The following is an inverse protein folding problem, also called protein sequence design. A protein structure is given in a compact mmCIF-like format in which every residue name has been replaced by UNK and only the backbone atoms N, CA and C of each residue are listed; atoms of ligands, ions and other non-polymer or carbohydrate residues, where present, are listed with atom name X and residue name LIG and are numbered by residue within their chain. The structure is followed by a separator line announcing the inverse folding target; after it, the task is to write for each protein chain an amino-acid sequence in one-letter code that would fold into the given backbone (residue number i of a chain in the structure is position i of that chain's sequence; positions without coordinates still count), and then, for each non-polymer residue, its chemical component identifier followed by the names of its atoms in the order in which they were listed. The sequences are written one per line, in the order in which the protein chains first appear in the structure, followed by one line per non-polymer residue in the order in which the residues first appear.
data_IF_512118877022
#
_entry.id   IF_512118877022
#
_cell.length_a   1.000
_cell.length_b   1.000
_cell.length_c   1.000
_cell.angle_alpha   90.00
_cell.angle_beta   90.00
_cell.angle_gamma   90.00
#
_symmetry.space_group_name_H-M   'P 1'
#
loop_
_entity.id
_entity.type
_entity.pdbx_description
1 polymer ?
#
# COMPACT_ATOMS: atom_id res chain seq x y z
N UNK A 1 33.39 3.34 -12.07
CA UNK A 1 34.35 2.81 -11.48
C UNK A 1 33.97 2.91 -9.57
N UNK A 2 34.14 2.50 -8.62
CA UNK A 2 34.00 2.72 -7.53
C UNK A 2 35.65 4.05 -7.13
N UNK A 3 35.31 5.26 -6.23
CA UNK A 3 35.93 6.21 -6.37
C UNK A 3 37.15 4.83 -5.06
N UNK A 4 38.82 5.44 -5.09
CA UNK A 4 39.78 4.59 -5.24
C UNK A 4 39.45 4.76 -3.54
N UNK A 5 39.69 3.31 -2.82
CA UNK A 5 39.66 3.34 -1.30
C UNK A 5 37.95 3.51 -0.96
N UNK A 6 37.53 3.02 -1.63
CA UNK A 6 36.33 2.53 -0.80
C UNK A 6 35.81 1.37 -1.77
N UNK A 7 35.46 -0.14 -0.45
CA UNK A 7 35.52 -1.12 -1.13
C UNK A 7 33.71 -1.07 -1.72
N UNK A 8 34.20 -1.91 -2.47
CA UNK A 8 32.57 -2.49 -3.36
C UNK A 8 31.35 -3.14 -2.14
N UNK A 9 30.47 -2.74 -1.95
CA UNK A 9 29.32 -4.01 -1.09
C UNK A 9 29.32 -4.93 -1.75
N UNK A 10 29.59 -6.00 -0.93
CA UNK A 10 28.94 -7.17 -1.56
C UNK A 10 27.63 -7.31 -1.66
N UNK A 11 26.92 -8.11 -2.58
CA UNK A 11 25.75 -8.04 -2.79
C UNK A 11 24.90 -9.28 -1.90
N UNK A 12 25.13 -9.48 -0.34
CA UNK A 12 24.60 -10.04 0.79
C UNK A 12 23.20 -10.86 0.09
N UNK A 13 22.13 -10.21 -0.83
CA UNK A 13 20.75 -10.27 -0.86
C UNK A 13 20.65 -10.97 -2.51
N UNK A 14 20.11 -12.43 -2.00
CA UNK A 14 19.82 -12.64 -3.33
C UNK A 14 18.54 -13.09 -3.71
N UNK A 15 17.64 -13.04 -2.49
CA UNK A 15 15.89 -13.13 -2.55
C UNK A 15 15.47 -11.95 -2.54
N UNK A 16 13.62 -11.81 -2.45
CA UNK A 16 13.06 -11.06 -2.30
C UNK A 16 13.06 -11.29 -0.21
N UNK A 17 12.34 -9.83 0.39
CA UNK A 17 12.71 -9.71 1.84
C UNK A 17 10.79 -9.94 1.88
N UNK A 18 10.15 -9.92 1.26
CA UNK A 18 8.85 -9.79 1.44
C UNK A 18 8.48 -11.16 1.81
N UNK A 19 7.69 -11.33 3.19
CA UNK A 19 6.92 -13.14 3.18
C UNK A 19 5.55 -12.65 2.25
N UNK A 20 5.30 -11.71 1.54
CA UNK A 20 3.86 -11.93 1.17
C UNK A 20 4.20 -12.05 -0.61
N UNK A 21 3.32 -12.61 -1.32
CA UNK A 21 3.97 -13.24 -3.12
C UNK A 21 3.37 -11.51 -3.47
N UNK A 22 4.34 -11.44 -4.98
CA UNK A 22 4.51 -10.09 -5.23
C UNK A 22 3.05 -9.52 -5.95
N UNK A 23 2.52 -8.22 -5.57
CA UNK A 23 1.17 -8.48 -5.92
C UNK A 23 1.61 -8.13 -6.88
N UNK A 24 -0.16 -8.75 -8.36
CA UNK A 24 -0.46 -9.03 -8.94
C UNK A 24 -0.04 -7.00 -10.24
N UNK A 25 0.50 -6.93 -11.34
CA UNK A 25 0.52 -5.82 -12.05
C UNK A 25 -0.77 -5.47 -12.15
N UNK A 26 -1.06 -4.48 -11.66
CA UNK A 26 -2.11 -3.80 -11.95
C UNK A 26 -2.31 -2.98 -13.78
N UNK A 27 -3.14 -4.20 -14.03
CA UNK A 27 -3.23 -3.85 -16.06
C UNK A 27 -4.12 -3.00 -15.96
N UNK A 28 -3.59 -1.84 -16.52
CA UNK A 28 -4.62 -0.62 -17.49
C UNK A 28 -4.97 0.37 -16.51
N UNK A 29 -5.29 1.49 -17.23
CA UNK A 29 -5.31 2.67 -16.66
C UNK A 29 -6.58 2.81 -15.87
N UNK A 30 -6.69 3.90 -14.99
CA UNK A 30 -8.27 3.86 -14.19
C UNK A 30 -9.11 3.97 -15.48
N UNK A 31 -10.67 3.43 -14.86
CA UNK A 31 -11.62 3.56 -15.77
C UNK A 31 -12.07 5.08 -16.03
N UNK A 32 -11.82 5.52 -17.43
CA UNK A 32 -11.87 7.36 -17.14
C UNK A 32 -13.30 7.08 -18.71
N UNK A 33 -14.41 7.45 -17.88
CA UNK A 33 -15.57 7.94 -18.89
C UNK A 33 -15.75 8.99 -18.82
N UNK A 34 -17.11 9.69 -19.53
CA UNK A 34 -17.73 11.09 -19.97
C UNK A 34 -18.26 11.04 -19.32
N UNK A 35 -19.28 9.83 -18.48
CA UNK A 35 -20.32 9.49 -17.77
C UNK A 35 -19.99 10.70 -16.38
N UNK A 36 -20.76 11.59 -16.72
CA UNK A 36 -20.84 12.75 -14.86
C UNK A 36 -21.14 11.55 -13.82
N UNK A 37 -19.96 11.76 -13.18
CA UNK A 37 -20.32 11.36 -11.61
C UNK A 37 -21.77 11.49 -11.20
N UNK A 38 -22.79 10.14 -10.63
CA UNK A 38 -23.94 10.04 -9.83
C UNK A 38 -23.90 11.29 -8.99
N UNK A 39 -24.82 12.23 -8.49
CA UNK A 39 -24.85 13.23 -7.27
C UNK A 39 -24.78 12.15 -5.88
N UNK A 40 -23.72 12.86 -4.94
CA UNK A 40 -23.57 12.21 -3.43
C UNK A 40 -25.05 11.84 -3.06
N UNK A 41 -25.49 10.70 -2.76
CA UNK A 41 -26.42 10.94 -1.66
C UNK A 41 -26.65 11.68 -0.42
N UNK A 42 -27.44 12.41 0.30
CA UNK A 42 -27.64 13.12 1.25
C UNK A 42 -27.25 12.21 2.57
N UNK A 43 -26.33 12.52 3.34
CA UNK A 43 -25.64 11.43 4.73
C UNK A 43 -24.50 10.27 3.68
N UNK A 44 -24.53 9.86 2.41
CA UNK A 44 -23.27 9.54 2.17
C UNK A 44 -21.96 10.22 2.11
N UNK A 45 -21.90 11.19 2.68
CA UNK A 45 -20.67 11.81 2.66
C UNK A 45 -20.43 12.02 4.02
N UNK A 46 -19.40 11.47 5.05
CA UNK A 46 -19.02 12.19 6.35
C UNK A 46 -18.12 11.21 7.31
N UNK A 47 -17.62 11.85 7.94
CA UNK A 47 -16.39 11.25 8.86
C UNK A 47 -16.96 9.96 9.42
N UNK A 48 -18.21 9.55 9.34
CA UNK A 48 -18.98 8.48 10.06
C UNK A 48 -18.91 7.08 9.29
N UNK A 49 -18.80 7.28 8.07
CA UNK A 49 -18.73 6.56 7.08
C UNK A 49 -17.33 5.71 6.92
N UNK A 50 -16.25 6.49 7.60
CA UNK A 50 -15.16 6.36 7.40
C UNK A 50 -14.51 5.03 8.40
N UNK A 51 -14.18 4.03 8.00
CA UNK A 51 -13.63 2.44 8.88
C UNK A 51 -12.61 3.34 9.29
N UNK A 52 -12.25 3.62 10.66
CA UNK A 52 -11.15 3.84 11.58
C UNK A 52 -10.19 3.09 12.01
N UNK A 53 -8.77 2.79 11.51
CA UNK A 53 -8.54 1.25 12.03
C UNK A 53 -7.67 1.72 13.34
N UNK A 54 -7.63 0.86 14.12
CA UNK A 54 -6.74 1.29 15.29
C UNK A 54 -5.42 0.58 15.00
N UNK A 55 -4.48 1.36 14.71
CA UNK A 55 -3.16 0.71 14.51
C UNK A 55 -2.40 -0.62 15.69
N UNK A 56 -2.12 -1.42 15.64
CA UNK A 56 -1.58 -1.60 16.83
C UNK A 56 0.18 -2.05 16.61
N UNK A 57 0.89 -1.51 17.61
CA UNK A 57 2.13 -0.47 17.18
C UNK A 57 3.01 -1.39 16.35
N UNK A 58 2.82 -2.47 15.49
CA UNK A 58 3.16 -2.89 14.83
C UNK A 58 2.90 -2.93 12.87
N UNK A 59 1.96 -1.78 13.42
CA UNK A 59 1.37 -1.40 11.81
C UNK A 59 0.12 -2.49 11.57
N UNK A 60 -0.21 -3.60 12.37
CA UNK A 60 -1.24 -4.28 11.82
C UNK A 60 -2.60 -3.92 12.54
N UNK A 61 -3.50 -4.36 11.43
CA UNK A 61 -4.72 -3.98 11.77
C UNK A 61 -5.87 -5.80 12.17
N UNK A 62 -5.85 -5.34 13.28
CA UNK A 62 -7.20 -6.60 13.92
C UNK A 62 -7.13 -6.81 15.51
N UNK A 63 -8.36 -7.09 15.56
CA UNK A 63 -8.76 -7.69 16.80
C UNK A 63 -7.53 -8.16 17.86
N UNK A 64 -7.30 -7.27 18.39
CA UNK A 64 -6.53 -8.32 19.72
C UNK A 64 -8.00 -8.66 20.75
N UNK A 65 -7.30 -10.22 20.69
CA UNK A 65 -8.11 -11.34 21.59
C UNK A 65 -8.14 -10.99 23.11
N UNK A 66 -9.35 -10.36 23.57
CA UNK A 66 -9.97 -10.44 24.97
C UNK A 66 -10.11 -11.70 24.90
#
# INVERSE_FOLDING_TARGET
MAKQGMSRPERTHTKPRNDVSPVPEIQGKAKHGKEHAKPIIPGTYGTEQKVYHNLNGEGSVGKGVQ
#
